data_IF_576711141025
#
_entry.id   IF_576711141025
#
_cell.length_a   1.000
_cell.length_b   1.000
_cell.length_c   1.000
_cell.angle_alpha   90.00
_cell.angle_beta   90.00
_cell.angle_gamma   90.00
#
_symmetry.space_group_name_H-M   'P 1'
#
loop_
_entity.id
_entity.type
_entity.pdbx_description
1 polymer ?
#
# COMPACT_ATOMS: atom_id res chain seq x y z
N UNK A 1 4.41 24.53 4.15
CA UNK A 1 3.27 24.43 4.83
C UNK A 1 3.37 25.04 6.53
N UNK A 2 3.80 24.74 7.07
CA UNK A 2 4.32 24.86 8.72
C UNK A 2 4.92 26.07 8.87
N UNK A 3 6.10 26.46 7.69
CA UNK A 3 6.39 27.86 7.75
C UNK A 3 5.51 28.79 7.50
N UNK A 4 4.34 29.00 7.30
CA UNK A 4 3.34 29.49 6.51
C UNK A 4 2.38 29.83 8.08
N UNK A 5 1.83 28.62 8.30
CA UNK A 5 0.77 28.52 9.66
C UNK A 5 2.13 29.37 10.57
N UNK A 6 2.89 28.69 10.60
CA UNK A 6 4.09 29.43 12.20
C UNK A 6 3.93 30.86 11.80
N UNK A 7 4.07 31.22 10.72
CA UNK A 7 4.08 33.07 10.48
C UNK A 7 2.76 33.68 10.91
N UNK A 8 1.41 32.78 10.72
CA UNK A 8 0.37 33.31 11.05
C UNK A 8 0.66 33.23 12.41
N UNK A 9 0.54 32.21 13.20
CA UNK A 9 0.41 32.66 14.69
C UNK A 9 1.44 33.77 15.25
N UNK A 10 2.46 33.43 14.70
CA UNK A 10 3.38 35.16 15.04
C UNK A 10 3.02 36.15 15.01
N UNK A 11 2.26 36.61 13.80
CA UNK A 11 1.21 37.54 13.31
C UNK A 11 0.09 37.80 14.32
N UNK A 12 -0.37 36.54 15.05
CA UNK A 12 -1.51 37.04 15.40
C UNK A 12 -0.94 37.52 17.03
N UNK A 13 0.12 36.51 17.50
CA UNK A 13 0.43 36.64 18.59
C UNK A 13 1.10 38.02 19.16
N UNK A 14 1.82 38.80 17.63
CA UNK A 14 2.97 39.53 18.14
C UNK A 14 2.10 41.19 17.71
N UNK A 15 0.93 40.94 17.13
CA UNK A 15 -0.17 41.51 16.61
C UNK A 15 -0.71 42.42 17.48
N UNK A 16 -1.05 41.65 18.61
CA UNK A 16 -1.97 42.01 20.13
C UNK A 16 -1.83 43.50 20.83
N UNK A 17 -0.26 43.44 21.05
CA UNK A 17 0.16 44.51 21.32
C UNK A 17 -0.11 45.96 20.71
N UNK A 18 -0.56 46.17 19.69
CA UNK A 18 -0.64 47.64 18.65
C UNK A 18 -2.18 47.34 18.54
N UNK A 19 -2.79 46.43 19.28
CA UNK A 19 -3.97 47.11 18.31
C UNK A 19 -4.87 47.51 19.01
N UNK A 20 -4.33 48.81 20.26
CA UNK A 20 -4.94 49.59 20.19
C UNK A 20 -4.62 50.86 19.58
N UNK A 21 -3.67 50.83 18.40
CA UNK A 21 -2.71 52.16 17.35
C UNK A 21 -3.41 51.82 16.52
N UNK A 22 -4.32 50.46 16.33
CA UNK A 22 -4.61 49.74 14.69
C UNK A 22 -5.75 48.95 14.95
N UNK A 23 -6.60 48.97 15.46
CA UNK A 23 -8.11 48.66 16.22
C UNK A 23 -8.75 47.90 15.03
N UNK A 24 -8.71 47.99 13.53
CA UNK A 24 -9.09 47.81 12.37
C UNK A 24 -8.71 46.43 12.02
N UNK A 25 -7.71 46.12 12.54
CA UNK A 25 -7.22 44.78 12.09
C UNK A 25 -7.63 43.63 13.03
N UNK A 26 -8.39 43.85 14.19
CA UNK A 26 -8.57 43.30 15.13
C UNK A 26 -9.49 41.37 14.51
N UNK A 27 -10.43 42.31 13.73
CA UNK A 27 -11.36 41.14 13.22
C UNK A 27 -10.32 40.29 12.28
N UNK A 28 -9.56 41.00 11.09
CA UNK A 28 -8.20 40.21 10.46
C UNK A 28 -7.83 39.12 11.07
N UNK A 29 -7.29 39.82 12.56
CA UNK A 29 -6.23 38.41 13.37
C UNK A 29 -7.07 37.35 13.57
N UNK A 30 -8.21 37.62 14.73
CA UNK A 30 -9.19 36.87 14.82
C UNK A 30 -9.35 35.80 13.63
N UNK A 31 -9.40 36.21 12.18
CA UNK A 31 -9.94 35.18 11.37
C UNK A 31 -8.67 34.41 10.63
N UNK A 32 -7.60 35.19 11.07
CA UNK A 32 -6.26 34.39 10.54
C UNK A 32 -5.60 33.31 11.59
N UNK A 33 -5.80 33.84 12.79
CA UNK A 33 -5.96 33.05 14.41
C UNK A 33 -7.18 31.07 13.83
N UNK A 34 -8.21 31.36 14.05
CA UNK A 34 -8.91 30.56 13.44
C UNK A 34 -8.82 29.66 12.70
N UNK A 35 -7.89 30.29 11.30
CA UNK A 35 -7.69 29.40 10.36
C UNK A 35 -6.18 28.49 10.75
N UNK A 36 -5.45 29.49 11.31
CA UNK A 36 -3.93 28.67 11.38
C UNK A 36 -4.81 27.25 12.59
N UNK A 37 -5.59 27.52 13.59
CA UNK A 37 -6.24 26.38 13.93
C UNK A 37 -6.88 25.16 13.50
N UNK A 38 -7.42 25.53 12.74
CA UNK A 38 -8.43 24.60 11.53
C UNK A 38 -7.12 24.25 10.78
N UNK A 39 -6.40 24.74 10.35
CA UNK A 39 -5.20 23.67 9.74
C UNK A 39 -4.35 22.83 10.23
N UNK A 40 -3.82 23.02 12.04
CA UNK A 40 -3.50 22.05 13.18
C UNK A 40 -4.45 21.29 13.10
N UNK A 41 -5.69 21.22 12.57
CA UNK A 41 -6.59 19.86 13.67
C UNK A 41 -6.65 19.25 12.33
N UNK A 42 -7.08 19.82 11.08
CA UNK A 42 -7.57 18.90 10.03
C UNK A 42 -5.89 18.42 9.82
N UNK A 43 -4.71 18.29 10.10
CA UNK A 43 -3.70 18.08 9.92
C UNK A 43 -3.48 16.67 11.16
N UNK A 44 -3.70 16.64 12.34
CA UNK A 44 -4.08 15.94 13.52
C UNK A 44 -5.14 14.86 12.68
N UNK A 45 -5.81 15.08 12.54
CA UNK A 45 -7.55 14.37 11.40
C UNK A 45 -6.54 13.55 10.96
N UNK A 46 -5.41 14.27 9.79
CA UNK A 46 -5.28 13.47 9.11
C UNK A 46 -4.20 12.51 9.28
N UNK A 47 -3.47 12.56 10.16
CA UNK A 47 -2.35 11.91 10.82
C UNK A 47 -3.20 10.64 11.47
N UNK A 48 -4.34 10.75 12.37
CA UNK A 48 -4.59 9.59 12.89
C UNK A 48 -5.77 8.74 11.55
N UNK A 49 -6.27 9.68 10.18
CA UNK A 49 -6.70 8.74 8.84
C UNK A 49 -5.63 7.87 8.64
N UNK A 50 -3.93 8.81 8.20
CA UNK A 50 -3.28 7.82 7.36
C UNK A 50 -2.51 6.84 8.84
N UNK A 51 -2.44 6.92 9.53
CA UNK A 51 -2.37 5.22 10.98
C UNK A 51 -3.65 4.38 10.27
N UNK A 52 -4.62 4.89 10.68
CA UNK A 52 -5.62 3.75 9.94
C UNK A 52 -5.07 3.29 8.89
N UNK A 53 -5.23 4.18 7.71
CA UNK A 53 -4.84 3.55 6.32
C UNK A 53 -3.74 2.68 6.54
N UNK A 54 -2.60 2.66 6.66
CA UNK A 54 -1.56 2.19 7.24
C UNK A 54 -2.03 0.41 7.50
N UNK A 55 -2.69 0.50 8.99
CA UNK A 55 -3.29 -0.35 9.72
C UNK A 55 -4.34 -1.56 8.78
N UNK A 56 -4.81 -0.78 8.19
CA UNK A 56 -5.98 -1.58 7.47
C UNK A 56 -5.26 -2.58 6.04
N UNK A 57 -4.02 -1.67 5.46
CA UNK A 57 -3.05 -2.35 4.36
C UNK A 57 -2.31 -3.21 5.21
N UNK A 58 -1.69 -3.11 6.43
CA UNK A 58 -1.37 -4.20 6.56
C UNK A 58 -1.96 -5.66 6.83
N UNK A 59 -3.78 -5.29 7.69
CA UNK A 59 -4.30 -6.41 7.62
C UNK A 59 -4.93 -7.32 5.93
N UNK A 60 -4.79 -6.23 4.72
CA UNK A 60 -5.49 -6.80 3.73
C UNK A 60 -4.10 -7.47 3.18
N UNK A 61 -2.72 -7.07 3.37
CA UNK A 61 -1.37 -7.83 3.09
C UNK A 61 -1.21 -9.39 3.76
N UNK A 62 -1.70 -9.63 5.09
CA UNK A 62 -1.74 -10.40 5.92
C UNK A 62 -2.90 -11.55 5.55
N UNK A 63 -4.03 -10.49 5.54
CA UNK A 63 -4.98 -11.90 4.75
C UNK A 63 -5.08 -12.34 3.43
N UNK A 64 -4.23 -11.88 2.44
CA UNK A 64 -3.59 -12.19 1.59
C UNK A 64 -2.76 -13.25 1.50
N UNK A 65 -1.97 -13.17 2.31
CA UNK A 65 -0.76 -14.36 2.65
C UNK A 65 -1.51 -15.68 2.85
N UNK A 66 -2.23 -15.46 3.60
CA UNK A 66 -3.37 -16.46 4.39
C UNK A 66 -3.85 -17.23 3.59
N UNK A 67 -5.10 -16.31 2.41
CA UNK A 67 -5.43 -16.75 1.31
C UNK A 67 -4.69 -17.33 0.58
N UNK A 68 -3.35 -16.93 0.29
CA UNK A 68 -1.93 -17.71 -1.22
C UNK A 68 -1.82 -19.36 -0.21
N UNK A 69 -1.73 -19.41 0.83
CA UNK A 69 -1.24 -20.78 1.74
C UNK A 69 -2.51 -21.37 1.45
N UNK A 70 -4.05 -20.70 1.67
CA UNK A 70 -4.44 -21.57 1.79
C UNK A 70 -5.23 -22.68 0.04
N UNK A 71 -5.33 -21.38 -0.76
CA UNK A 71 -5.21 -21.67 -2.00
C UNK A 71 -4.07 -22.49 -2.84
N UNK A 72 -2.51 -22.38 -2.12
CA UNK A 72 -1.67 -23.55 -2.50
C UNK A 72 -2.12 -24.82 -2.07
N UNK A 73 -2.32 -24.93 -1.15
CA UNK A 73 -2.65 -26.29 0.08
C UNK A 73 -3.99 -27.07 -0.71
N UNK A 74 -4.76 -26.06 -1.46
CA UNK A 74 -5.82 -26.34 -2.47
C UNK A 74 -5.63 -26.88 -2.87
N UNK A 75 -4.23 -26.15 -4.39
CA UNK A 75 -4.10 -26.68 -5.72
C UNK A 75 -3.08 -27.66 -5.40
N UNK A 76 -2.72 -27.90 -4.60
CA UNK A 76 -1.44 -28.95 -4.15
C UNK A 76 -2.39 -30.89 -4.48
N UNK A 77 -3.36 -30.10 -2.99
CA UNK A 77 -4.36 -31.53 -2.96
C UNK A 77 -5.05 -31.87 -4.33
N UNK A 78 -5.57 -30.85 -4.89
CA UNK A 78 -6.38 -30.92 -6.59
C UNK A 78 -4.74 -31.76 -7.31
N UNK A 79 -4.19 -30.88 -7.79
CA UNK A 79 -3.11 -31.89 -8.47
C UNK A 79 -2.28 -33.09 -8.03
N UNK A 80 -2.67 -33.43 -6.71
CA UNK A 80 -2.09 -34.61 -6.66
C UNK A 80 -3.21 -35.64 -6.84
N UNK A 81 -4.64 -35.38 -6.85
CA UNK A 81 -5.68 -36.03 -6.90
C UNK A 81 -6.10 -36.12 -8.87
N UNK A 82 -6.12 -35.01 -9.41
CA UNK A 82 -5.86 -35.06 -10.94
C UNK A 82 -5.07 -35.21 -12.01
N UNK A 83 -3.67 -35.33 -11.04
CA UNK A 83 -2.23 -34.57 -12.31
C UNK A 83 -2.09 -33.40 -12.65
N UNK A 84 -0.88 -33.27 -12.27
CA UNK A 84 0.00 -32.08 -12.50
C UNK A 84 -0.36 -31.49 -14.26
N UNK A 85 -0.59 -32.31 -15.24
CA UNK A 85 -0.92 -31.76 -16.19
C UNK A 85 -2.40 -31.50 -16.42
N UNK A 86 -3.30 -32.10 -15.62
CA UNK A 86 -4.76 -32.00 -16.30
C UNK A 86 -5.02 -30.36 -16.31
N UNK A 87 -5.96 -30.35 -17.68
CA UNK A 87 -6.31 -29.11 -18.35
C UNK A 87 -7.62 -28.56 -17.28
N UNK A 88 -8.30 -30.00 -16.01
CA UNK A 88 -9.46 -29.59 -15.59
C UNK A 88 -9.27 -28.95 -14.50
N UNK A 89 -7.63 -28.63 -14.28
CA UNK A 89 -7.04 -27.85 -12.85
C UNK A 89 -7.41 -26.22 -13.61
N UNK A 90 -7.67 -25.89 -14.40
CA UNK A 90 -7.62 -24.30 -15.12
C UNK A 90 -9.09 -23.85 -14.68
N UNK A 91 -10.59 -24.85 -14.48
CA UNK A 91 -11.44 -24.33 -13.84
C UNK A 91 -11.56 -24.07 -12.10
N UNK A 92 -10.45 -24.16 -11.76
CA UNK A 92 -10.52 -24.45 -10.35
C UNK A 92 -9.36 -22.95 -10.35
N UNK A 93 -8.88 -22.49 -11.36
CA UNK A 93 -7.66 -21.40 -11.60
C UNK A 93 -6.35 -21.59 -10.61
N UNK A 94 -5.67 -22.70 -11.59
CA UNK A 94 -4.58 -23.25 -11.37
C UNK A 94 -4.16 -23.49 -12.79
N UNK A 95 -2.93 -23.28 -13.27
CA UNK A 95 -2.26 -23.21 -14.24
C UNK A 95 -1.87 -24.50 -14.64
N UNK A 96 -1.87 -25.20 -14.98
CA UNK A 96 -1.30 -26.83 -15.00
C UNK A 96 0.36 -26.46 -15.87
N UNK A 97 1.29 -27.97 -15.21
CA UNK A 97 2.23 -27.72 -15.18
C UNK A 97 2.60 -28.17 -16.75
N UNK A 98 3.78 -27.24 -17.28
CA UNK A 98 3.48 -27.35 -19.26
C UNK A 98 4.30 -28.68 -19.17
N UNK A 99 4.15 -29.87 -19.80
CA UNK A 99 4.94 -30.88 -20.05
C UNK A 99 6.39 -30.38 -21.01
N UNK A 100 7.57 -30.38 -20.95
CA UNK A 100 8.42 -30.39 -21.52
C UNK A 100 8.76 -31.71 -21.71
N UNK A 101 9.10 -32.24 -23.33
CA UNK A 101 8.98 -33.16 -23.90
C UNK A 101 10.29 -33.74 -23.73
N UNK A 102 10.34 -34.79 -23.00
CA UNK A 102 12.26 -35.40 -22.42
C UNK A 102 13.21 -35.54 -23.75
N UNK A 103 14.21 -34.44 -23.64
CA UNK A 103 14.81 -34.63 -24.86
C UNK A 103 15.43 -36.17 -24.60
N UNK A 104 15.29 -36.74 -25.81
CA UNK A 104 15.50 -38.06 -26.27
C UNK A 104 17.41 -38.36 -25.83
N UNK A 105 17.75 -39.32 -25.26
CA UNK A 105 19.00 -39.72 -25.40
C UNK A 105 19.26 -40.00 -26.50
N UNK A 106 20.01 -39.01 -27.06
CA UNK A 106 21.25 -38.65 -27.95
C UNK A 106 22.38 -40.36 -28.14
N UNK A 107 21.95 -41.09 -28.71
CA UNK A 107 22.34 -42.40 -29.09
C UNK A 107 24.25 -41.64 -29.39
N UNK A 108 25.32 -42.43 -28.81
CA UNK A 108 26.20 -42.29 -29.19
C UNK A 108 26.66 -42.53 -30.44
N UNK A 109 27.68 -41.88 -30.79
CA UNK A 109 28.07 -41.70 -32.17
C UNK A 109 28.87 -42.83 -32.62
N UNK A 110 28.57 -43.80 -33.80
CA UNK A 110 29.23 -44.61 -34.30
C UNK A 110 30.81 -44.74 -34.11
N UNK A 111 31.25 -45.47 -33.01
CA UNK A 111 32.60 -46.27 -33.36
C UNK A 111 33.29 -46.30 -34.73
N UNK A 112 34.45 -45.16 -35.23
CA UNK A 112 35.07 -45.35 -36.36
C UNK A 112 36.17 -46.60 -35.82
N UNK A 113 36.42 -47.41 -36.37
CA UNK A 113 37.66 -49.05 -35.92
C UNK A 113 38.41 -48.02 -37.00
N UNK A 114 39.78 -47.85 -36.64
CA UNK A 114 41.22 -47.85 -37.31
C UNK A 114 41.88 -48.86 -36.22
#
# INVERSE_FOLDING_TARGET
>A
MFARVGRWRSLVENAQEFLVEVPQIEGDLRELGQLADDVVALRAERMVQERKLREITLRIRALGRRGDNIRGRIGASLKGRFGFTAPLLVQFGFTPRKTVPSREPTLPPPETSR
#
